data_IF_990589419320
#
_entry.id   IF_990589419320
#
_cell.length_a   1.000
_cell.length_b   1.000
_cell.length_c   1.000
_cell.angle_alpha   90.00
_cell.angle_beta   90.00
_cell.angle_gamma   90.00
#
_symmetry.space_group_name_H-M   'P 1'
#
loop_
_entity.id
_entity.type
_entity.pdbx_description
1 polymer ?
#
# COMPACT_ATOMS: atom_id res chain seq x y z
N UNK A 1 -9.33 46.79 39.92
CA UNK A 1 -9.63 45.58 39.45
C UNK A 1 -9.50 44.98 38.24
N UNK A 2 -7.90 44.45 38.35
CA UNK A 2 -7.79 43.86 37.29
C UNK A 2 -7.81 42.28 37.20
N UNK A 3 -8.37 42.02 35.86
CA UNK A 3 -8.88 40.27 35.77
C UNK A 3 -7.75 39.83 34.77
N UNK A 4 -7.25 38.92 35.72
CA UNK A 4 -6.07 38.21 35.36
C UNK A 4 -7.20 36.98 34.51
N UNK A 5 -6.80 37.10 32.94
CA UNK A 5 -7.08 36.01 32.46
C UNK A 5 -5.91 34.74 32.14
N UNK A 6 -6.10 33.79 33.14
CA UNK A 6 -5.05 32.21 33.03
C UNK A 6 -5.59 31.82 31.63
N UNK A 7 -4.65 31.33 30.56
CA UNK A 7 -4.85 30.92 29.60
C UNK A 7 -4.11 29.49 30.32
N UNK A 8 -4.92 28.58 29.86
CA UNK A 8 -4.87 27.13 30.54
C UNK A 8 -4.27 26.91 29.03
N UNK A 9 -3.27 26.46 28.87
CA UNK A 9 -2.22 25.46 27.46
C UNK A 9 -2.54 24.46 27.95
N UNK A 10 -3.90 23.93 26.83
CA UNK A 10 -3.52 22.19 27.15
C UNK A 10 -2.85 21.76 26.41
N UNK A 11 -1.37 21.10 26.87
CA UNK A 11 -0.46 20.89 26.56
C UNK A 11 -1.24 19.48 26.03
N UNK A 12 -1.39 19.16 24.44
CA UNK A 12 -2.16 17.99 23.44
C UNK A 12 -0.39 17.18 23.50
N UNK A 13 -0.75 16.11 24.50
CA UNK A 13 -0.18 15.01 24.52
C UNK A 13 -0.49 14.17 23.15
N UNK A 14 -0.12 14.60 21.78
CA UNK A 14 -0.36 13.52 21.01
C UNK A 14 0.17 12.12 21.50
N UNK A 15 -0.34 10.99 21.79
CA UNK A 15 0.84 9.82 21.66
C UNK A 15 1.21 9.51 20.61
N UNK A 16 2.69 9.68 20.05
CA UNK A 16 3.38 9.23 19.24
C UNK A 16 3.17 7.43 19.05
N UNK A 17 2.55 7.21 18.16
CA UNK A 17 2.39 5.86 17.94
C UNK A 17 4.15 4.69 17.86
N UNK A 18 3.94 4.18 18.71
CA UNK A 18 5.00 3.20 18.86
C UNK A 18 6.02 2.82 17.20
N UNK A 19 7.20 3.14 17.21
CA UNK A 19 7.60 2.23 15.99
C UNK A 19 7.66 0.89 15.57
N UNK A 20 6.48 0.29 14.87
CA UNK A 20 6.35 -0.82 14.71
C UNK A 20 8.36 -2.12 14.56
N UNK A 21 8.47 -2.73 14.89
CA UNK A 21 9.97 -3.09 14.83
C UNK A 21 9.88 -3.91 13.35
N UNK A 22 8.67 -4.08 12.70
CA UNK A 22 8.51 -4.30 11.22
C UNK A 22 8.39 -2.61 10.17
N UNK A 23 9.10 -3.08 9.53
CA UNK A 23 8.91 -2.03 8.25
C UNK A 23 7.49 -2.48 7.07
N UNK A 24 6.88 -1.55 6.85
CA UNK A 24 5.56 -1.72 6.16
C UNK A 24 6.01 -1.73 4.87
N UNK A 25 6.28 -2.87 4.19
CA UNK A 25 5.90 -3.27 2.82
C UNK A 25 4.44 -3.80 2.21
N UNK A 26 4.76 -2.56 1.01
CA UNK A 26 3.35 -2.48 0.14
C UNK A 26 3.78 -3.81 -0.72
N UNK A 27 2.53 -4.36 -1.27
CA UNK A 27 2.94 -5.90 -1.70
C UNK A 27 1.20 -5.37 -2.56
N UNK A 28 1.60 -5.18 -3.65
CA UNK A 28 0.69 -4.90 -4.73
C UNK A 28 0.48 -5.88 -6.24
N UNK A 29 -0.99 -6.41 -5.91
CA UNK A 29 -1.08 -7.83 -7.07
C UNK A 29 -2.01 -7.52 -8.12
N UNK A 30 -1.58 -7.75 -9.01
CA UNK A 30 -2.42 -7.29 -10.24
C UNK A 30 -3.03 -8.81 -10.55
N UNK A 31 -4.39 -9.08 -10.77
CA UNK A 31 -4.85 -10.33 -10.66
C UNK A 31 -6.20 -10.22 -11.76
N UNK A 32 -6.43 -11.11 -12.13
CA UNK A 32 -8.47 -11.55 -12.54
C UNK A 32 -8.62 -12.61 -12.78
N UNK A 33 -9.79 -12.73 -12.10
CA UNK A 33 -11.04 -14.35 -12.05
C UNK A 33 -10.36 -14.83 -13.67
N UNK A 34 -10.73 -13.93 -14.28
CA UNK A 34 -10.16 -14.22 -15.85
C UNK A 34 -9.23 -14.95 -16.31
N UNK A 35 -8.14 -14.90 -15.86
CA UNK A 35 -6.71 -15.45 -15.74
C UNK A 35 -6.71 -16.93 -15.03
N UNK A 36 -6.46 -17.62 -15.75
CA UNK A 36 -6.13 -18.87 -15.13
C UNK A 36 -4.76 -18.88 -14.88
N UNK A 37 -3.98 -18.41 -14.60
CA UNK A 37 -2.16 -18.64 -14.47
C UNK A 37 -2.35 -17.67 -12.77
N UNK A 38 -3.92 -16.66 -12.53
CA UNK A 38 -3.26 -16.27 -10.82
C UNK A 38 -4.06 -17.15 -10.18
N UNK A 39 -4.57 -17.98 -9.62
CA UNK A 39 -4.74 -18.48 -8.63
C UNK A 39 -3.72 -18.99 -7.73
N UNK A 40 -2.52 -19.42 -8.12
CA UNK A 40 -1.24 -19.25 -7.26
C UNK A 40 -0.68 -18.40 -6.92
N UNK A 41 -1.03 -17.27 -7.38
CA UNK A 41 -0.78 -16.03 -6.79
C UNK A 41 -1.37 -15.46 -5.96
N UNK A 42 -2.51 -15.87 -6.12
CA UNK A 42 -3.86 -15.08 -5.34
C UNK A 42 -3.54 -15.99 -3.74
N UNK A 43 -3.68 -17.05 -3.53
CA UNK A 43 -2.99 -17.67 -2.69
C UNK A 43 -1.79 -17.30 -2.14
N UNK A 44 -0.73 -17.72 -2.70
CA UNK A 44 1.00 -16.42 -2.41
C UNK A 44 0.62 -15.26 -1.15
N UNK A 45 -0.08 -14.11 -2.10
CA UNK A 45 -0.43 -12.91 -1.39
C UNK A 45 -1.35 -13.00 -0.02
N UNK A 46 -2.06 -14.08 -0.33
CA UNK A 46 -2.94 -14.34 0.86
C UNK A 46 -2.21 -14.90 2.03
N UNK A 47 -1.51 -16.13 1.70
CA UNK A 47 -0.77 -16.11 2.76
C UNK A 47 0.39 -15.13 3.52
N UNK A 48 0.86 -14.51 2.58
CA UNK A 48 1.78 -13.27 3.35
C UNK A 48 1.15 -12.53 3.75
N UNK A 49 0.12 -12.25 3.78
CA UNK A 49 -1.19 -11.06 4.43
C UNK A 49 -1.65 -11.58 5.69
N UNK A 50 -1.87 -12.74 5.72
CA UNK A 50 -2.19 -13.51 7.24
C UNK A 50 -0.90 -14.09 8.00
N UNK A 51 0.09 -14.48 7.29
CA UNK A 51 1.25 -15.38 8.00
C UNK A 51 2.05 -14.36 8.83
N UNK A 52 2.42 -13.31 7.94
CA UNK A 52 3.78 -12.38 8.05
C UNK A 52 4.67 -12.88 7.82
N UNK A 53 5.39 -14.11 6.94
CA UNK A 53 6.61 -15.06 7.35
C UNK A 53 7.91 -14.33 6.82
N UNK A 54 8.27 -12.84 6.69
CA UNK A 54 9.28 -11.97 6.27
C UNK A 54 9.86 -11.54 7.39
N UNK A 55 10.70 -11.85 8.22
CA UNK A 55 11.41 -11.36 9.43
C UNK A 55 11.76 -9.68 8.75
N UNK A 56 11.20 -8.56 9.91
CA UNK A 56 11.83 -7.30 9.63
C UNK A 56 10.25 -6.70 8.85
N UNK A 57 9.40 -7.45 7.96
CA UNK A 57 8.84 -6.71 7.26
C UNK A 57 7.29 -7.51 7.81
N UNK A 58 6.55 -5.56 7.87
CA UNK A 58 4.84 -5.72 7.51
C UNK A 58 4.34 -5.56 6.31
N UNK A 59 3.52 -6.90 5.53
CA UNK A 59 3.01 -6.70 4.54
C UNK A 59 1.95 -6.24 4.81
N UNK A 60 1.76 -4.95 3.99
CA UNK A 60 0.36 -4.69 3.85
C UNK A 60 -0.25 -5.33 1.99
N UNK A 61 -1.25 -5.76 1.76
CA UNK A 61 -1.19 -6.69 0.93
C UNK A 61 -2.20 -5.59 0.15
N UNK A 62 -2.45 -5.75 -1.19
CA UNK A 62 -3.63 -5.06 -1.81
C UNK A 62 -3.67 -6.25 -2.87
N UNK A 63 -5.13 -6.50 -2.94
CA UNK A 63 -5.25 -7.35 -4.60
C UNK A 63 -6.31 -6.83 -5.33
N UNK A 64 -5.19 -6.36 -6.75
CA UNK A 64 -5.72 -5.33 -7.46
C UNK A 64 -6.16 -5.77 -9.17
N UNK A 65 -8.01 -6.22 -8.92
CA UNK A 65 -8.06 -7.06 -10.16
C UNK A 65 -8.05 -5.97 -11.46
N UNK A 66 -7.41 -6.81 -12.41
CA UNK A 66 -7.67 -5.47 -13.54
C UNK A 66 -9.00 -5.83 -14.65
N UNK A 67 -9.06 -5.08 -15.42
CA UNK A 67 -10.24 -5.04 -16.38
C UNK A 67 -9.74 -5.35 -17.69
N UNK A 68 -8.99 -6.04 -17.83
CA UNK A 68 -8.32 -5.94 -19.43
C UNK A 68 -8.99 -7.87 -19.84
N UNK A 69 -8.71 -8.36 -18.83
CA UNK A 69 -10.19 -9.80 -19.01
C UNK A 69 -11.06 -9.67 -19.12
N UNK A 70 -11.63 -9.13 -18.92
CA UNK A 70 -13.15 -9.18 -19.20
C UNK A 70 -14.21 -9.21 -20.19
N UNK A 71 -13.17 -9.27 -21.50
CA UNK A 71 -13.62 -9.20 -22.88
C UNK A 71 -14.05 -10.80 -23.30
N UNK A 72 -13.04 -12.11 -22.26
CA UNK A 72 -13.31 -13.12 -22.69
C UNK A 72 -13.96 -14.16 -22.71
N UNK A 73 -15.28 -13.05 -22.19
CA UNK A 73 -16.52 -14.11 -21.52
C UNK A 73 -17.07 -14.35 -20.32
N UNK A 74 -16.03 -13.87 -19.57
CA UNK A 74 -16.22 -13.67 -18.22
C UNK A 74 -15.54 -12.19 -17.94
N UNK A 75 -16.58 -11.54 -17.05
CA UNK A 75 -16.09 -10.24 -16.12
C UNK A 75 -16.41 -10.15 -14.64
N UNK A 76 -15.30 -10.11 -14.20
CA UNK A 76 -14.63 -10.16 -13.03
C UNK A 76 -15.40 -9.10 -12.09
N UNK A 77 -16.23 -9.57 -11.58
CA UNK A 77 -17.34 -8.50 -10.27
C UNK A 77 -16.06 -7.57 -9.75
N UNK A 78 -14.91 -8.03 -9.67
CA UNK A 78 -13.90 -6.95 -8.62
C UNK A 78 -12.68 -6.12 -9.40
N UNK A 79 -13.36 -6.41 -10.63
CA UNK A 79 -12.13 -5.29 -11.53
C UNK A 79 -12.69 -4.59 -11.78
N UNK A 80 -11.72 -3.38 -12.12
CA UNK A 80 -11.76 -1.54 -11.82
C UNK A 80 -10.73 -1.45 -12.99
N UNK A 81 -11.10 -0.61 -13.87
CA UNK A 81 -10.16 0.64 -15.06
C UNK A 81 -9.03 0.96 -14.09
N UNK A 82 -9.42 1.42 -13.24
CA UNK A 82 -8.67 1.98 -11.80
C UNK A 82 -7.17 0.93 -11.73
N UNK A 83 -7.24 -0.10 -11.67
CA UNK A 83 -6.20 -1.11 -11.10
C UNK A 83 -5.25 -1.95 -12.66
N UNK A 84 -6.54 -1.18 -13.35
CA UNK A 84 -5.54 -1.41 -15.08
C UNK A 84 -4.39 -0.07 -15.48
N UNK A 85 -5.35 1.21 -14.89
CA UNK A 85 -4.74 2.07 -15.48
C UNK A 85 -3.20 2.39 -14.20
N UNK A 86 -3.53 1.72 -12.81
CA UNK A 86 -2.38 1.86 -12.00
C UNK A 86 -1.00 1.18 -12.46
N UNK A 87 -1.26 -0.18 -12.67
CA UNK A 87 -0.29 -1.20 -13.69
C UNK A 87 0.10 -0.53 -14.37
N UNK A 88 -0.72 -0.30 -15.49
CA UNK A 88 0.43 0.99 -16.58
C UNK A 88 1.00 1.50 -16.25
N UNK A 89 1.07 2.51 -14.69
CA UNK A 89 1.71 3.46 -14.71
C UNK A 89 2.99 2.44 -14.35
N UNK A 90 2.84 1.54 -13.57
CA UNK A 90 4.59 0.78 -13.50
C UNK A 90 5.21 0.25 -14.98
N UNK A 91 4.40 0.07 -15.40
CA UNK A 91 5.05 -0.52 -17.53
C UNK A 91 5.49 0.96 -17.45
N UNK A 92 4.45 2.16 -17.68
CA UNK A 92 5.28 3.32 -18.19
C UNK A 92 6.88 3.51 -18.03
N UNK A 93 7.13 2.83 -16.48
CA UNK A 93 8.50 3.20 -16.19
C UNK A 93 9.97 2.50 -16.89
N UNK A 94 9.42 1.53 -17.31
CA UNK A 94 10.50 0.70 -18.07
C UNK A 94 10.23 0.64 -19.62
N UNK A 95 10.79 0.56 -20.46
CA UNK A 95 10.97 0.36 -21.74
C UNK A 95 10.35 -0.35 -22.24
N UNK A 96 9.71 -0.44 -23.42
CA UNK A 96 9.32 -2.01 -24.05
C UNK A 96 8.20 -2.37 -23.03
N UNK A 97 7.98 -2.18 -21.76
CA UNK A 97 7.00 -2.98 -20.84
C UNK A 97 5.98 -3.12 -20.87
N UNK A 98 5.14 -4.35 -20.95
CA UNK A 98 3.47 -4.77 -21.25
C UNK A 98 3.48 -4.79 -19.94
N UNK A 99 2.00 -4.46 -19.68
CA UNK A 99 1.32 -5.37 -18.42
C UNK A 99 0.97 -6.62 -18.78
N UNK A 100 0.57 -7.42 -17.53
CA UNK A 100 0.71 -9.00 -17.37
C UNK A 100 -0.13 -9.14 -16.03
N UNK A 101 -0.45 -10.60 -16.19
CA UNK A 101 -0.93 -11.40 -14.90
C UNK A 101 -0.88 -12.20 -14.51
N UNK A 102 -0.17 -13.01 -13.30
CA UNK A 102 -0.44 -12.17 -12.17
C UNK A 102 1.00 -11.50 -12.39
N UNK A 103 1.01 -10.30 -11.73
CA UNK A 103 1.92 -9.37 -11.60
C UNK A 103 1.85 -9.21 -10.36
N UNK A 104 2.88 -8.94 -9.69
CA UNK A 104 3.44 -8.34 -8.20
C UNK A 104 3.98 -7.07 -8.34
N UNK A 105 4.02 -6.58 -7.61
CA UNK A 105 4.63 -4.80 -7.53
C UNK A 105 5.17 -4.65 -6.08
N UNK A 106 6.31 -4.97 -5.41
CA UNK A 106 6.57 -4.37 -4.17
C UNK A 106 7.06 -2.63 -4.13
N UNK A 107 6.26 -2.08 -3.26
CA UNK A 107 6.57 -0.80 -2.91
C UNK A 107 6.88 0.32 -3.78
N UNK A 108 5.48 -0.06 -5.25
CA UNK A 108 5.71 0.23 -6.54
C UNK A 108 7.26 0.17 -7.43
N UNK A 109 8.31 0.00 -6.74
CA UNK A 109 9.48 -0.36 -7.64
C UNK A 109 9.87 -1.70 -8.21
N UNK A 110 9.53 -2.79 -7.57
CA UNK A 110 10.12 -4.32 -8.35
C UNK A 110 8.53 -4.95 -8.63
N UNK A 111 8.52 -4.58 -9.94
CA UNK A 111 7.55 -5.92 -10.57
C UNK A 111 8.19 -7.13 -10.89
N UNK A 112 7.50 -8.36 -10.37
CA UNK A 112 7.82 -9.67 -11.03
C UNK A 112 6.00 -10.79 -11.28
N UNK A 113 6.35 -11.76 -11.89
CA UNK A 113 5.13 -13.03 -12.16
C UNK A 113 5.01 -13.00 -10.62
N UNK A 114 3.90 -12.64 -10.44
CA UNK A 114 3.04 -12.70 -8.50
C UNK A 114 3.10 -14.47 -7.99
N UNK A 115 3.22 -15.30 -9.19
CA UNK A 115 3.22 -16.49 -8.20
C UNK A 115 4.65 -17.14 -8.35
N UNK A 116 5.68 -16.34 -8.27
CA UNK A 116 7.00 -16.46 -8.08
C UNK A 116 7.49 -16.68 -6.54
N UNK A 117 6.87 -17.10 -5.67
CA UNK A 117 7.25 -17.08 -3.66
C UNK A 117 8.83 -17.28 -3.36
N UNK A 118 9.80 -17.53 -4.27
CA UNK A 118 11.15 -17.27 -3.99
C UNK A 118 11.18 -16.14 -4.04
N UNK A 119 10.81 -15.10 -5.23
CA UNK A 119 11.26 -14.03 -5.55
C UNK A 119 10.44 -12.96 -4.57
N UNK A 120 9.43 -13.13 -4.33
CA UNK A 120 8.38 -12.17 -3.79
C UNK A 120 8.65 -12.60 -2.02
N UNK A 121 9.75 -13.51 -1.86
CA UNK A 121 10.58 -13.28 -0.25
C UNK A 121 11.71 -12.53 -0.45
N UNK A 122 12.53 -12.77 -1.64
CA UNK A 122 13.55 -11.80 -1.79
C UNK A 122 13.64 -10.60 -1.54
N UNK A 123 12.48 -10.33 -2.43
CA UNK A 123 12.58 -8.75 -2.74
C UNK A 123 11.52 -7.92 -1.64
N UNK A 124 10.70 -8.40 -1.34
CA UNK A 124 10.07 -7.96 0.32
C UNK A 124 10.75 -7.96 1.30
N UNK A 125 12.17 -9.00 1.33
CA UNK A 125 13.27 -8.88 2.33
C UNK A 125 14.14 -7.62 2.49
N UNK A 126 14.50 -7.52 0.98
CA UNK A 126 15.11 -6.72 0.18
C UNK A 126 14.36 -5.27 1.05
N UNK A 127 13.07 -5.08 0.13
CA UNK A 127 12.51 -3.80 0.46
C UNK A 127 12.70 -3.23 2.05
N UNK A 128 12.71 -4.39 3.25
CA UNK A 128 12.91 -3.11 4.39
C UNK A 128 14.37 -3.05 4.88
N UNK A 129 14.97 -3.03 3.66
CA UNK A 129 16.46 -2.06 4.10
C UNK A 129 16.65 -0.47 3.32
N UNK A 130 15.46 -0.74 2.11
CA UNK A 130 15.01 0.35 1.40
C UNK A 130 14.74 1.66 2.48
N UNK A 131 15.62 2.87 1.80
CA UNK A 131 14.93 4.10 2.54
C UNK A 131 13.32 4.53 2.29
N UNK A 132 12.99 4.46 3.42
CA UNK A 132 11.25 4.81 3.02
C UNK A 132 10.66 5.82 3.65
N UNK A 133 9.53 6.85 3.20
CA UNK A 133 8.96 7.43 3.78
C UNK A 133 8.43 6.85 5.14
N UNK A 134 8.69 7.84 6.22
CA UNK A 134 8.13 7.65 7.45
C UNK A 134 6.26 8.20 7.38
N UNK A 135 5.56 7.15 7.27
CA UNK A 135 3.78 7.41 7.29
C UNK A 135 3.30 7.33 8.91
N UNK A 136 3.11 8.33 9.72
CA UNK A 136 2.40 8.57 10.41
C UNK A 136 0.60 8.78 10.07
N UNK A 137 -0.07 7.82 10.82
CA UNK A 137 -1.35 8.70 11.20
C UNK A 137 -1.54 8.29 12.36
N UNK A 138 -2.30 9.88 12.86
CA UNK A 138 -2.89 9.92 14.28
C UNK A 138 -4.15 10.62 14.12
N UNK A 139 -4.97 10.03 14.70
CA UNK A 139 -6.52 10.81 15.25
C UNK A 139 -6.29 12.71 15.26
N UNK A 140 -6.71 13.27 14.75
CA UNK A 140 -6.92 14.85 14.85
C UNK A 140 -8.30 14.79 15.67
N UNK A 141 -8.20 15.91 16.93
CA UNK A 141 -9.09 16.31 17.67
C UNK A 141 -10.48 15.17 18.59
N UNK A 142 -11.57 15.79 18.70
CA UNK A 142 -12.14 14.85 19.75
C UNK A 142 -12.93 14.04 18.50
N UNK A 143 -13.63 13.19 19.05
CA UNK A 143 -14.98 12.37 18.08
C UNK A 143 -16.04 13.32 18.22
N UNK A 144 -16.52 13.57 16.47
CA UNK A 144 -17.92 14.32 16.84
C UNK A 144 -18.52 13.70 15.88
N UNK A 145 -19.52 13.20 17.27
CA UNK A 145 -20.68 12.20 16.11
C UNK A 145 -20.13 11.04 15.73
N UNK A 146 -20.39 11.29 14.67
CA UNK A 146 -20.03 10.48 13.24
C UNK A 146 -18.66 10.26 12.46
N UNK A 147 -18.38 11.54 13.24
CA UNK A 147 -17.07 12.13 11.97
C UNK A 147 -15.55 11.47 12.67
N UNK A 148 -14.67 11.10 11.70
CA UNK A 148 -13.36 10.85 12.57
C UNK A 148 -12.57 11.77 11.49
N UNK A 149 -11.82 12.48 12.33
CA UNK A 149 -10.45 13.63 11.95
C UNK A 149 -9.19 12.65 11.88
N UNK A 150 -8.64 12.41 11.00
CA UNK A 150 -7.13 11.92 10.42
C UNK A 150 -6.02 12.93 9.90
N UNK A 151 -4.93 13.20 11.11
CA UNK A 151 -3.63 13.73 10.71
C UNK A 151 -2.69 12.53 10.01
N UNK A 152 -2.29 12.59 8.80
CA UNK A 152 -1.27 11.94 8.32
C UNK A 152 0.08 12.95 8.10
N UNK A 153 0.95 12.13 8.81
CA UNK A 153 2.47 12.91 8.66
C UNK A 153 3.53 12.15 8.22
N UNK A 154 3.74 12.59 6.80
CA UNK A 154 5.02 12.24 5.94
C UNK A 154 5.90 12.89 6.48
N UNK A 155 7.04 12.11 7.07
CA UNK A 155 8.57 12.41 7.38
C UNK A 155 9.74 11.75 6.70
N UNK A 156 10.58 11.73 6.17
CA UNK A 156 11.78 11.41 5.49
C UNK A 156 11.55 10.90 3.99
N UNK A 157 10.54 11.31 3.57
CA UNK A 157 10.18 11.27 2.35
C UNK A 157 11.12 11.05 0.99
N UNK A 158 11.74 10.27 0.34
CA UNK A 158 13.04 10.60 -0.78
C UNK A 158 12.54 11.55 -1.94
N UNK A 159 13.26 11.88 -2.40
CA UNK A 159 13.37 12.99 -3.57
C UNK A 159 12.46 12.13 -4.61
N UNK A 160 12.47 10.72 -4.90
CA UNK A 160 11.43 10.41 -5.38
C UNK A 160 10.00 11.06 -5.77
N UNK A 161 9.50 10.81 -4.28
CA UNK A 161 8.24 11.36 -3.99
C UNK A 161 7.76 12.41 -4.09
N UNK A 162 8.65 13.40 -4.56
CA UNK A 162 8.31 15.00 -5.51
C UNK A 162 7.33 14.98 -6.53
N UNK A 163 6.43 15.57 -6.28
CA UNK A 163 5.48 15.72 -7.15
C UNK A 163 4.50 14.29 -7.75
N UNK A 164 4.35 13.24 -6.71
CA UNK A 164 3.57 12.25 -6.59
C UNK A 164 2.23 12.06 -5.90
N UNK A 165 1.54 11.53 -6.44
CA UNK A 165 0.04 11.63 -5.62
C UNK A 165 -0.03 10.38 -4.27
N UNK A 166 -0.77 11.28 -3.26
CA UNK A 166 -1.71 10.05 -2.09
C UNK A 166 -2.32 9.76 -2.42
N UNK A 167 -2.26 8.35 -1.93
CA UNK A 167 -3.51 7.72 -2.19
C UNK A 167 -4.02 7.35 -0.68
N UNK A 168 -5.36 7.69 -0.15
CA UNK A 168 -5.48 6.96 0.94
C UNK A 168 -6.97 5.96 0.88
N UNK A 169 -6.25 4.69 0.93
CA UNK A 169 -7.42 3.73 1.42
C UNK A 169 -8.43 3.79 2.80
N UNK A 170 -9.31 3.89 2.38
CA UNK A 170 -10.56 3.54 3.91
C UNK A 170 -11.49 2.31 3.31
N UNK A 171 -11.48 1.76 4.05
CA UNK A 171 -12.53 0.72 3.95
C UNK A 171 -13.98 0.89 3.79
#
# INVERSE_FOLDING_TARGET
>A
MSIILVFLAATVWGGVAEASERQPVLVELFTSEGCSSCPPADALLARLDVTQPIRGARVISLDEHVDYWNGLGWRDPWSAAQFTRRQNRYASTSDGASVYTPEMVVNGETGFVGSNAARAREVIASATHAPQAVVTLARAGALLGNAVSLSIGITQAPVSFRGQVAEAWLP
#
